data_IF_700893678334
#
_entry.id   IF_700893678334
#
_cell.length_a   1.000
_cell.length_b   1.000
_cell.length_c   1.000
_cell.angle_alpha   90.00
_cell.angle_beta   90.00
_cell.angle_gamma   90.00
#
_symmetry.space_group_name_H-M   'P 1'
#
loop_
_entity.id
_entity.type
_entity.pdbx_description
1 polymer ?
#
# COMPACT_ATOMS: atom_id res chain seq x y z
N UNK A 1 -12.24 21.86 -7.89
CA UNK A 1 -12.37 22.70 -7.12
C UNK A 1 -12.42 23.84 -8.36
N UNK A 2 -13.01 25.07 -8.53
CA UNK A 2 -12.77 26.17 -9.50
C UNK A 2 -11.89 27.65 -8.72
N UNK A 3 -10.53 27.38 -9.34
CA UNK A 3 -10.12 28.11 -9.19
C UNK A 3 -9.33 29.43 -9.32
N UNK A 4 -10.06 29.75 -10.68
CA UNK A 4 -9.99 31.52 -11.41
C UNK A 4 -8.65 30.45 -12.08
N UNK A 5 -7.73 32.02 -11.73
CA UNK A 5 -6.17 31.96 -12.31
C UNK A 5 -5.12 31.80 -11.58
N UNK A 6 -5.26 31.33 -10.60
CA UNK A 6 -4.56 30.83 -9.61
C UNK A 6 -3.37 29.92 -9.35
N UNK A 7 -2.04 30.05 -9.68
CA UNK A 7 -0.94 29.23 -10.07
C UNK A 7 -1.05 27.78 -8.90
N UNK A 8 -1.48 26.70 -9.30
CA UNK A 8 -1.36 25.80 -9.13
C UNK A 8 0.24 24.56 -8.74
N UNK A 9 0.65 24.81 -7.44
CA UNK A 9 1.89 23.87 -7.52
C UNK A 9 1.52 22.34 -6.99
N UNK A 10 1.69 21.36 -6.90
CA UNK A 10 2.13 19.80 -6.26
C UNK A 10 3.13 19.73 -6.10
N UNK A 11 2.79 19.55 -4.28
CA UNK A 11 4.11 19.66 -3.51
C UNK A 11 3.91 18.12 -2.96
N UNK A 12 4.72 16.59 -3.18
CA UNK A 12 4.12 15.74 -2.75
C UNK A 12 4.75 15.92 -1.58
N UNK A 13 4.27 15.03 -0.68
CA UNK A 13 4.95 14.82 0.89
C UNK A 13 5.94 13.60 0.63
N UNK A 14 7.02 14.34 1.58
CA UNK A 14 7.95 13.25 1.60
C UNK A 14 7.53 11.74 2.21
N UNK A 15 8.21 10.89 2.12
CA UNK A 15 8.43 9.68 2.94
C UNK A 15 9.60 8.89 3.88
N UNK A 16 9.52 8.97 4.98
CA UNK A 16 10.66 8.81 5.84
C UNK A 16 11.69 7.23 5.13
N UNK A 17 12.78 7.06 5.68
CA UNK A 17 13.74 6.12 5.04
C UNK A 17 12.97 4.76 6.02
N UNK A 18 12.95 3.51 5.03
CA UNK A 18 12.76 2.40 6.39
C UNK A 18 13.84 2.43 7.03
N UNK A 19 13.26 2.34 8.02
CA UNK A 19 13.94 1.41 9.64
C UNK A 19 14.68 0.12 9.40
N UNK A 20 16.16 -0.25 9.31
CA UNK A 20 16.64 -1.58 8.98
C UNK A 20 16.44 -2.24 10.30
N UNK A 21 15.52 -3.92 9.72
CA UNK A 21 15.02 -4.91 10.90
C UNK A 21 16.48 -5.68 11.47
N UNK A 22 16.70 -5.63 13.04
CA UNK A 22 17.68 -6.35 13.40
C UNK A 22 17.81 -8.17 12.21
N UNK A 23 19.33 -8.34 12.58
CA UNK A 23 18.86 -9.88 12.01
C UNK A 23 18.17 -10.89 13.34
N UNK A 24 17.37 -11.28 12.77
CA UNK A 24 16.97 -12.23 13.55
C UNK A 24 15.03 -11.44 14.08
N UNK A 25 14.62 -10.47 13.85
CA UNK A 25 13.76 -9.46 14.37
C UNK A 25 12.28 -10.46 13.99
N UNK A 26 11.40 -10.40 15.47
CA UNK A 26 10.17 -11.07 15.00
C UNK A 26 9.15 -10.14 15.41
N UNK A 27 8.26 -10.13 14.04
CA UNK A 27 7.16 -9.03 14.10
C UNK A 27 6.03 -9.57 15.34
N UNK A 28 5.17 -8.90 15.72
CA UNK A 28 4.10 -9.21 16.56
C UNK A 28 3.05 -10.72 16.35
N UNK A 29 2.84 -10.81 14.52
CA UNK A 29 2.25 -11.81 14.27
C UNK A 29 3.67 -12.31 13.07
N UNK A 30 4.09 -13.90 12.86
CA UNK A 30 4.86 -14.52 12.17
C UNK A 30 3.65 -15.16 11.21
N UNK A 31 3.92 -14.85 10.11
CA UNK A 31 3.16 -15.80 8.61
C UNK A 31 3.55 -16.92 8.85
N UNK A 32 3.09 -17.97 8.61
CA UNK A 32 3.54 -19.49 8.28
C UNK A 32 3.88 -19.97 6.88
N UNK A 33 3.17 -19.14 6.26
CA UNK A 33 3.21 -18.99 4.68
C UNK A 33 3.94 -17.80 4.32
N UNK A 34 3.57 -17.72 2.60
CA UNK A 34 4.07 -16.54 2.04
C UNK A 34 2.49 -15.65 2.03
N UNK A 35 3.09 -14.17 2.56
CA UNK A 35 1.74 -13.09 2.80
C UNK A 35 1.76 -12.30 2.07
N UNK A 36 0.51 -11.58 2.05
CA UNK A 36 -0.07 -10.45 1.28
C UNK A 36 -0.28 -9.38 2.25
N UNK A 37 0.42 -8.47 2.15
CA UNK A 37 0.48 -7.58 3.31
C UNK A 37 -0.65 -5.91 3.01
N UNK A 38 -1.41 -5.79 3.68
CA UNK A 38 -2.20 -4.34 3.92
C UNK A 38 -1.77 -3.85 4.94
N UNK A 39 -1.91 -1.93 5.11
CA UNK A 39 -1.62 -1.40 6.15
C UNK A 39 -2.48 -0.42 6.24
N UNK A 40 -3.02 0.41 7.13
CA UNK A 40 -3.67 1.68 7.46
C UNK A 40 -4.58 0.82 8.58
N UNK A 41 -5.60 2.27 8.93
CA UNK A 41 -6.52 2.23 10.00
C UNK A 41 -7.67 1.05 9.25
N UNK A 42 -8.27 -0.12 9.79
CA UNK A 42 -9.14 -0.98 9.01
C UNK A 42 -10.49 -0.55 9.55
N UNK A 43 -10.62 0.32 8.15
CA UNK A 43 -12.03 0.91 8.21
C UNK A 43 -12.96 0.96 6.71
N UNK A 44 -14.15 1.31 6.69
CA UNK A 44 -14.63 1.14 4.94
C UNK A 44 -14.21 1.81 4.26
N UNK A 45 -13.12 3.15 4.37
CA UNK A 45 -12.70 3.53 3.68
C UNK A 45 -11.32 2.90 2.91
N UNK A 46 -11.00 1.96 3.56
CA UNK A 46 -9.49 1.02 3.32
C UNK A 46 -9.72 0.04 2.38
N UNK A 47 -11.13 -0.49 2.11
CA UNK A 47 -11.64 -1.60 1.37
C UNK A 47 -11.49 -3.16 1.68
N UNK A 48 -10.80 -3.25 2.77
CA UNK A 48 -9.71 -4.44 2.48
C UNK A 48 -10.31 -6.31 2.74
N UNK A 49 -11.97 -5.64 2.66
CA UNK A 49 -12.46 -7.27 3.01
C UNK A 49 -12.51 -7.45 1.37
N UNK A 50 -12.12 -6.64 0.19
CA UNK A 50 -12.00 -7.14 -1.23
C UNK A 50 -10.89 -8.05 -1.53
N UNK A 51 -10.04 -7.89 -0.45
CA UNK A 51 -8.78 -8.93 -0.93
C UNK A 51 -9.09 -10.19 -0.80
N UNK A 52 -9.79 -10.79 0.27
CA UNK A 52 -9.95 -12.04 0.54
C UNK A 52 -10.29 -12.83 -0.51
N UNK A 53 -10.93 -12.87 -1.63
CA UNK A 53 -11.35 -13.80 -3.31
C UNK A 53 -9.54 -13.89 -3.41
N UNK A 54 -8.71 -12.56 -3.30
CA UNK A 54 -6.91 -13.23 -4.05
C UNK A 54 -6.71 -14.49 -3.23
N UNK A 55 -6.96 -14.69 -2.26
CA UNK A 55 -6.31 -16.33 -1.66
C UNK A 55 -6.84 -17.02 -2.16
N UNK A 56 -7.40 -17.12 -2.88
CA UNK A 56 -8.45 -18.83 -3.34
C UNK A 56 -7.28 -19.26 -4.80
N UNK A 57 -7.23 -20.55 -4.70
CA UNK A 57 -5.99 -21.10 -5.62
C UNK A 57 -4.84 -20.71 -5.57
N UNK A 58 -4.62 -20.40 -4.90
CA UNK A 58 -2.56 -20.08 -4.02
C UNK A 58 -2.83 -20.13 -2.21
N UNK A 59 -1.77 -20.55 -1.71
CA UNK A 59 -1.45 -20.83 -0.52
C UNK A 59 -1.10 -19.72 0.29
N UNK A 60 -1.26 -18.01 0.05
CA UNK A 60 -1.24 -16.87 0.74
C UNK A 60 -1.63 -16.74 2.34
N UNK A 61 -1.05 -16.44 3.02
CA UNK A 61 -2.12 -15.60 4.04
C UNK A 61 -2.38 -13.58 3.52
N UNK A 62 -3.39 -13.23 4.30
CA UNK A 62 -3.72 -12.16 4.31
C UNK A 62 -2.97 -11.32 5.65
N UNK A 63 -2.75 -10.35 5.78
CA UNK A 63 -1.66 -9.67 7.03
C UNK A 63 -2.65 -7.96 6.80
N UNK A 64 -3.15 -7.93 7.78
CA UNK A 64 -3.72 -6.71 7.91
C UNK A 64 -3.49 -5.97 9.03
N UNK A 65 -2.83 -5.05 8.70
CA UNK A 65 -2.10 -4.44 9.92
C UNK A 65 -2.93 -2.84 9.89
N UNK A 66 -3.15 -2.70 11.20
CA UNK A 66 -3.39 -1.17 11.57
C UNK A 66 -4.88 -1.13 12.37
N UNK A 67 -4.94 -0.16 13.64
CA UNK A 67 -6.10 -0.19 13.87
C UNK A 67 -7.67 -0.28 13.80
N UNK A 68 -7.88 -1.56 14.69
CA UNK A 68 -9.14 -2.11 13.95
C UNK A 68 -10.45 -1.20 14.46
N UNK A 69 -11.28 -0.82 13.49
CA UNK A 69 -12.59 -0.41 13.85
C UNK A 69 -13.31 -2.10 14.04
N UNK A 70 -13.78 -2.02 15.06
CA UNK A 70 -14.76 -3.67 15.27
C UNK A 70 -15.79 -4.25 14.65
N UNK A 71 -16.18 -3.32 13.85
CA UNK A 71 -17.65 -3.61 13.22
C UNK A 71 -17.00 -3.39 11.75
N UNK A 72 -16.20 -3.17 11.47
CA UNK A 72 -15.44 -3.30 10.16
C UNK A 72 -14.33 -4.44 10.23
N UNK A 73 -13.86 -4.78 11.39
CA UNK A 73 -13.69 -6.39 11.12
C UNK A 73 -14.25 -7.36 10.96
N UNK A 74 -15.35 -7.40 11.55
CA UNK A 74 -16.39 -8.37 11.91
C UNK A 74 -16.45 -8.18 10.42
N UNK A 75 -16.68 -7.75 9.03
CA UNK A 75 -17.30 -7.34 7.84
C UNK A 75 -16.22 -8.48 6.83
N UNK A 76 -14.92 -8.02 7.64
CA UNK A 76 -13.59 -8.84 6.82
C UNK A 76 -13.58 -10.19 7.03
N UNK A 77 -13.64 -10.62 8.68
CA UNK A 77 -14.08 -11.93 8.98
C UNK A 77 -15.17 -12.82 8.41
N UNK A 78 -16.49 -12.05 8.06
CA UNK A 78 -17.38 -12.15 7.91
C UNK A 78 -17.55 -13.06 6.17
N UNK A 79 -16.58 -11.90 5.56
CA UNK A 79 -16.53 -12.17 3.93
C UNK A 79 -15.35 -13.22 3.90
N UNK A 80 -14.14 -13.64 4.70
CA UNK A 80 -13.08 -14.67 5.31
C UNK A 80 -14.09 -15.96 5.31
N UNK A 81 -14.96 -15.79 6.26
CA UNK A 81 -15.64 -17.11 6.18
C UNK A 81 -16.69 -17.88 5.44
N UNK A 82 -17.28 -16.64 4.45
CA UNK A 82 -17.59 -17.24 2.88
C UNK A 82 -17.01 -17.69 2.32
N UNK A 83 -16.12 -17.60 2.13
CA UNK A 83 -14.54 -18.50 0.70
C UNK A 83 -14.18 -19.40 1.90
N UNK A 84 -14.46 -19.43 3.00
CA UNK A 84 -14.04 -21.02 3.79
C UNK A 84 -12.02 -20.38 4.06
N UNK A 85 -11.46 -18.99 4.30
CA UNK A 85 -10.22 -18.86 4.23
C UNK A 85 -9.88 -17.88 5.48
N UNK A 86 -11.28 -18.33 6.71
CA UNK A 86 -11.11 -17.22 7.89
C UNK A 86 -9.46 -17.68 8.57
N UNK A 87 -8.56 -18.62 8.03
CA UNK A 87 -7.55 -19.44 9.03
C UNK A 87 -6.47 -18.69 8.37
N UNK A 88 -6.54 -18.25 7.38
CA UNK A 88 -5.52 -17.24 6.43
C UNK A 88 -5.24 -15.89 6.28
N UNK A 89 -6.48 -15.16 7.25
CA UNK A 89 -6.85 -13.85 7.51
C UNK A 89 -6.61 -13.84 8.70
N UNK A 90 -6.01 -12.54 8.95
CA UNK A 90 -4.59 -12.01 10.36
C UNK A 90 -5.26 -10.21 10.52
N UNK A 91 -6.27 -9.87 10.65
CA UNK A 91 -6.17 -8.69 11.37
C UNK A 91 -5.12 -8.31 12.82
N UNK A 92 -4.42 -7.44 12.65
CA UNK A 92 -2.49 -7.92 13.39
C UNK A 92 -3.18 -6.31 14.97
N UNK A 93 -3.86 -5.73 14.21
CA UNK A 93 -3.93 -4.32 15.00
C UNK A 93 -2.65 -3.17 14.57
N UNK A 94 -2.43 -2.34 15.40
CA UNK A 94 -1.66 -1.39 15.18
C UNK A 94 -0.17 -1.81 15.23
N UNK A 95 0.79 -1.54 14.58
CA UNK A 95 1.94 -2.14 14.71
C UNK A 95 3.01 -1.04 14.76
N UNK A 96 4.51 -1.67 15.45
CA UNK A 96 5.21 0.02 15.35
C UNK A 96 6.29 -0.40 13.80
N UNK A 97 7.01 0.89 14.08
CA UNK A 97 8.37 1.26 12.70
C UNK A 97 8.85 -0.01 11.94
N UNK A 98 9.64 -0.71 13.52
CA UNK A 98 10.26 -2.25 13.20
C UNK A 98 9.24 -3.31 12.52
N UNK A 99 8.28 -3.46 13.06
CA UNK A 99 7.42 -4.20 12.44
C UNK A 99 7.10 -3.72 11.03
N UNK A 100 6.58 -2.75 10.78
CA UNK A 100 6.25 -2.31 9.74
C UNK A 100 7.02 -2.63 8.65
N UNK A 101 8.28 -2.23 8.78
CA UNK A 101 9.54 -2.88 8.02
C UNK A 101 9.76 -3.94 7.87
N UNK A 102 9.70 -4.65 8.78
CA UNK A 102 9.96 -6.42 8.46
C UNK A 102 8.67 -6.92 7.98
N UNK A 103 7.55 -6.41 7.90
CA UNK A 103 6.32 -6.68 7.05
C UNK A 103 6.65 -5.92 5.33
N UNK A 104 7.08 -5.04 5.43
CA UNK A 104 7.43 -4.58 3.67
C UNK A 104 8.24 -5.58 3.16
N UNK A 105 9.29 -5.77 4.25
CA UNK A 105 10.31 -6.34 3.47
C UNK A 105 10.36 -7.54 3.00
N UNK A 106 8.94 -8.34 3.55
CA UNK A 106 9.31 -9.58 3.74
C UNK A 106 7.96 -10.23 3.09
N UNK A 107 7.17 -9.32 2.73
CA UNK A 107 5.48 -9.58 1.99
C UNK A 107 5.88 -10.03 0.84
N UNK A 108 4.80 -10.80 0.40
CA UNK A 108 5.15 -11.27 -1.34
C UNK A 108 4.66 -10.19 -2.48
N UNK A 109 3.55 -9.27 -1.76
CA UNK A 109 3.16 -8.26 -2.33
C UNK A 109 2.52 -7.48 -0.89
N UNK A 110 1.76 -5.73 -1.71
CA UNK A 110 1.44 -5.16 -1.08
C UNK A 110 -0.03 -4.29 -1.53
N UNK A 111 -0.83 -4.49 -0.83
CA UNK A 111 -2.33 -4.07 -0.91
C UNK A 111 -2.77 -3.10 -0.68
N UNK A 112 -3.53 -2.59 -1.58
CA UNK A 112 -4.21 -1.17 -0.81
C UNK A 112 -5.08 -0.72 -1.43
N UNK A 113 -6.44 -1.47 -1.78
CA UNK A 113 -7.57 -1.17 -2.13
C UNK A 113 -8.74 0.18 -2.05
N UNK A 114 -7.81 0.91 -1.43
CA UNK A 114 -8.86 1.84 -0.53
C UNK A 114 -9.49 2.55 -1.58
N UNK A 115 -10.36 3.21 -1.31
CA UNK A 115 -10.99 3.88 -1.99
C UNK A 115 -11.13 5.90 -2.14
N UNK A 116 -10.89 6.10 -1.25
CA UNK A 116 -10.32 7.55 -0.52
C UNK A 116 -9.04 7.35 -0.01
N UNK A 117 -8.55 8.44 -0.40
CA UNK A 117 -6.79 8.31 0.19
C UNK A 117 -6.58 10.27 -0.01
N UNK A 118 -6.27 10.13 1.16
CA UNK A 118 -5.10 12.07 0.94
C UNK A 118 -3.82 11.64 0.12
N UNK A 119 -2.74 11.08 0.79
CA UNK A 119 -1.66 11.14 0.37
C UNK A 119 -1.30 9.84 -0.32
N UNK A 120 -1.27 8.29 0.12
CA UNK A 120 -0.84 7.16 -0.23
C UNK A 120 0.45 7.32 0.50
N UNK A 121 1.12 7.71 1.34
CA UNK A 121 2.09 6.93 1.97
C UNK A 121 2.42 5.44 2.21
N UNK A 122 1.55 4.90 2.83
CA UNK A 122 1.76 3.45 2.63
C UNK A 122 2.45 2.59 1.39
N UNK A 123 1.54 2.89 0.07
CA UNK A 123 2.13 2.16 -0.69
C UNK A 123 3.61 2.81 -1.25
N UNK A 124 4.63 4.28 -0.75
CA UNK A 124 5.70 4.62 -1.41
C UNK A 124 6.60 3.92 -0.32
N UNK A 125 5.83 3.73 1.35
CA UNK A 125 6.88 2.54 1.96
C UNK A 125 6.95 1.41 1.65
N UNK A 126 6.17 0.68 1.07
CA UNK A 126 6.00 -0.24 0.64
C UNK A 126 7.00 -0.78 -0.70
N UNK A 127 7.28 0.33 -1.87
CA UNK A 127 7.68 0.45 -2.73
C UNK A 127 9.33 0.73 -2.31
N UNK A 128 9.85 1.38 -1.51
CA UNK A 128 11.01 1.71 -0.80
C UNK A 128 11.71 0.09 -0.26
N UNK A 129 11.16 -0.72 -0.34
CA UNK A 129 11.66 -1.92 -0.20
C UNK A 129 11.32 -2.84 -1.73
N UNK A 130 11.44 -2.48 -2.71
CA UNK A 130 11.11 -2.78 -3.77
C UNK A 130 9.88 -3.85 -4.49
N UNK A 131 8.97 -4.08 -3.51
CA UNK A 131 7.87 -4.90 -3.62
C UNK A 131 6.92 -4.39 -4.48
N UNK A 132 6.03 -4.97 -5.26
CA UNK A 132 5.10 -4.96 -6.18
C UNK A 132 3.97 -4.88 -5.06
N UNK A 133 3.48 -3.47 -5.68
CA UNK A 133 2.20 -2.55 -5.43
C UNK A 133 0.93 -2.85 -5.60
N UNK A 134 -0.06 -3.04 -5.26
CA UNK A 134 -1.54 -3.26 -6.35
C UNK A 134 -2.25 -2.43 -5.38
N UNK A 135 -2.90 -1.62 -6.19
CA UNK A 135 -3.86 -0.11 -5.52
C UNK A 135 -4.84 -0.26 -6.34
N UNK A 136 -5.89 0.51 -5.97
CA UNK A 136 -6.62 0.84 -6.71
C UNK A 136 -6.94 2.37 -7.70
N UNK A 137 -7.33 2.20 -8.59
CA UNK A 137 -7.44 3.57 -9.08
C UNK A 137 -8.08 4.84 -9.02
N UNK A 138 -8.15 4.62 -7.49
CA UNK A 138 -9.23 5.68 -6.56
C UNK A 138 -8.07 7.08 -6.23
N UNK A 139 -8.59 8.37 -6.36
CA UNK A 139 -7.58 9.41 -5.90
C UNK A 139 -6.12 9.82 -6.32
N UNK A 140 -5.78 9.69 -5.05
CA UNK A 140 -3.91 9.98 -5.28
C UNK A 140 -3.18 8.87 -6.18
N UNK A 141 -3.94 7.20 -5.81
CA UNK A 141 -3.17 6.98 -5.84
C UNK A 141 -2.35 6.04 -7.07
N UNK A 142 -3.13 6.59 -8.32
CA UNK A 142 -1.95 6.69 -10.05
C UNK A 142 -1.38 7.00 -9.91
N UNK A 143 -1.17 8.48 -9.19
CA UNK A 143 0.09 9.54 -9.50
C UNK A 143 0.95 8.94 -8.09
N UNK A 144 0.85 8.40 -7.22
CA UNK A 144 1.50 7.92 -6.35
C UNK A 144 2.26 6.44 -7.04
N UNK A 145 1.43 5.77 -7.19
CA UNK A 145 1.65 3.98 -8.13
C UNK A 145 2.86 4.61 -9.09
N UNK A 146 2.39 5.45 -10.34
CA UNK A 146 3.23 5.72 -11.49
C UNK A 146 3.11 4.33 -12.63
N UNK A 147 3.62 3.96 -13.28
CA UNK A 147 3.82 2.87 -14.05
C UNK A 147 4.26 2.11 -13.27
N UNK A 148 4.58 2.20 -12.32
CA UNK A 148 5.86 0.81 -11.93
C UNK A 148 4.66 0.03 -10.57
N UNK A 149 3.54 0.72 -10.26
CA UNK A 149 2.61 -0.37 -9.76
C UNK A 149 1.79 -1.34 -10.53
N UNK A 150 0.79 -1.62 -10.00
CA UNK A 150 0.01 -2.50 -10.27
C UNK A 150 -1.67 -1.88 -9.84
N UNK A 151 -3.14 -2.12 -10.69
CA UNK A 151 -4.14 -1.77 -10.22
C UNK A 151 -5.02 -2.08 -10.70
N UNK A 152 -5.83 -2.54 -9.67
CA UNK A 152 -6.99 -3.06 -9.34
C UNK A 152 -8.63 -1.84 -9.92
N UNK A 153 -8.89 -1.95 -11.36
CA UNK A 153 -9.42 -1.28 -12.37
C UNK A 153 -11.33 -1.11 -11.22
N UNK A 154 -11.43 -2.45 -10.54
CA UNK A 154 -12.90 -2.24 -10.17
C UNK A 154 -12.33 -3.37 -8.89
N UNK A 155 -13.47 -3.57 -8.35
CA UNK A 155 -13.34 -4.51 -6.94
C UNK A 155 -14.38 -6.07 -7.05
N UNK A 156 -14.44 -6.25 -8.31
CA UNK A 156 -15.11 -7.13 -8.39
C UNK A 156 -13.95 -9.04 -8.65
N UNK A 157 -14.34 -9.77 -7.84
CA UNK A 157 -13.31 -10.53 -6.95
C UNK A 157 -12.68 -11.43 -8.52
N UNK A 158 -13.23 -11.72 -9.68
CA UNK A 158 -12.85 -12.52 -10.80
C UNK A 158 -11.62 -11.62 -11.90
N UNK A 159 -12.46 -10.20 -11.79
CA UNK A 159 -11.29 -8.97 -12.37
C UNK A 159 -10.36 -9.11 -11.06
N UNK A 160 -10.48 -8.64 -9.65
CA UNK A 160 -9.30 -8.30 -8.96
C UNK A 160 -7.95 -9.71 -8.68
N UNK A 161 -8.78 -10.71 -9.09
CA UNK A 161 -7.97 -12.10 -9.78
C UNK A 161 -7.21 -12.14 -10.60
N UNK A 162 -7.39 -11.86 -11.53
CA UNK A 162 -6.81 -11.77 -12.99
C UNK A 162 -6.22 -10.66 -12.96
N UNK A 163 -5.93 -9.43 -12.56
CA UNK A 163 -5.16 -8.04 -12.52
C UNK A 163 -4.04 -8.95 -11.35
N UNK A 164 -4.00 -9.58 -9.96
CA UNK A 164 -3.32 -9.72 -9.18
C UNK A 164 -2.44 -10.78 -9.92
N UNK A 165 -2.62 -11.97 -10.62
CA UNK A 165 -2.12 -12.99 -11.35
C UNK A 165 -1.32 -12.50 -11.98
N UNK A 166 -1.68 -11.60 -13.10
CA UNK A 166 -0.91 -10.48 -14.02
C UNK A 166 0.01 -9.81 -13.72
N UNK A 167 -0.24 -9.36 -12.60
CA UNK A 167 1.00 -8.14 -11.89
C UNK A 167 1.79 -8.83 -11.20
N UNK A 168 1.77 -10.50 -10.78
CA UNK A 168 2.58 -11.33 -9.90
C UNK A 168 3.70 -11.87 -10.64
N UNK A 169 2.43 -12.32 -12.24
CA UNK A 169 3.62 -12.93 -13.44
C UNK A 169 4.42 -11.91 -14.02
N UNK A 170 4.27 -10.64 -14.05
CA UNK A 170 4.92 -9.41 -14.62
C UNK A 170 6.36 -9.50 -13.73
N UNK A 171 5.58 -9.21 -12.69
CA UNK A 171 6.85 -8.68 -11.07
C UNK A 171 7.94 -9.78 -11.54
N UNK A 172 7.64 -11.35 -11.09
CA UNK A 172 7.84 -12.40 -11.31
C UNK A 172 9.29 -12.47 -12.42
N UNK A 173 8.89 -12.14 -13.57
CA UNK A 173 8.72 -12.23 -15.33
C UNK A 173 10.18 -11.41 -15.27
N UNK A 174 10.21 -9.97 -14.87
CA UNK A 174 10.46 -8.51 -14.89
C UNK A 174 11.23 -8.56 -14.12
N UNK A 175 10.89 -8.62 -12.79
CA UNK A 175 11.76 -8.51 -11.52
C UNK A 175 12.42 -6.41 -11.50
N UNK A 176 11.37 -5.76 -11.55
CA UNK A 176 11.38 -4.46 -11.54
C UNK A 176 11.41 -3.94 -10.27
N UNK A 177 12.06 -4.79 -8.96
CA UNK A 177 12.30 -4.32 -7.77
C UNK A 177 13.05 -2.75 -7.39
N UNK A 178 14.25 -2.33 -8.76
CA UNK A 178 15.40 -1.36 -8.44
C UNK A 178 14.03 0.10 -9.13
N UNK A 179 13.41 -0.43 -10.22
CA UNK A 179 12.64 0.49 -11.25
C UNK A 179 11.22 0.80 -9.96
N UNK A 180 10.96 0.34 -9.05
CA UNK A 180 9.84 0.66 -7.88
C UNK A 180 10.36 1.28 -6.96
N UNK A 181 11.68 0.97 -6.56
CA UNK A 181 12.74 1.25 -5.67
C UNK A 181 13.26 3.03 -6.51
N UNK A 182 13.66 3.27 -7.29
CA UNK A 182 13.93 4.70 -8.22
C UNK A 182 12.52 5.41 -8.03
N UNK A 183 11.35 4.38 -8.20
CA UNK A 183 9.87 5.71 -8.62
C UNK A 183 9.57 6.38 -6.86
N UNK A 184 10.03 5.40 -5.82
CA UNK A 184 9.65 6.03 -4.58
C UNK A 184 10.97 6.75 -3.94
N UNK A 185 12.00 6.79 -4.27
CA UNK A 185 12.68 7.86 -4.27
C UNK A 185 12.12 9.39 -4.71
N UNK A 186 11.54 9.49 -5.44
CA UNK A 186 10.78 10.82 -6.02
C UNK A 186 10.06 11.36 -5.09
N UNK A 187 9.13 10.59 -3.58
CA UNK A 187 8.76 11.11 -2.98
C UNK A 187 9.53 11.25 -1.37
N UNK A 188 10.57 11.99 -1.75
CA UNK A 188 11.26 12.40 -0.51
C UNK A 188 11.18 13.94 0.15
N UNK A 189 11.39 14.05 1.21
CA UNK A 189 10.61 14.82 2.28
C UNK A 189 11.64 16.33 1.66
N UNK A 190 12.93 15.79 1.53
CA UNK A 190 14.26 17.25 1.38
C UNK A 190 13.58 18.00 0.21
N UNK A 191 12.98 17.49 -0.86
CA UNK A 191 12.93 18.17 -2.22
C UNK A 191 11.10 18.34 -2.10
N UNK A 192 9.91 18.01 -1.54
CA UNK A 192 8.85 18.21 -0.62
C UNK A 192 9.59 20.18 -0.10
N UNK A 193 10.13 19.79 0.81
CA UNK A 193 10.62 21.12 1.54
C UNK A 193 11.24 21.98 1.00
N UNK A 194 12.12 21.61 -0.08
CA UNK A 194 13.08 22.59 -1.24
C UNK A 194 11.62 23.40 -1.84
N UNK A 195 11.18 22.62 -2.99
CA UNK A 195 9.49 22.83 -3.24
C UNK A 195 8.63 23.84 -2.55
N UNK A 196 8.44 23.54 -1.49
CA UNK A 196 7.96 24.44 0.02
C UNK A 196 8.37 25.79 0.08
N UNK A 197 10.32 25.74 0.02
CA UNK A 197 10.58 27.17 0.48
C UNK A 197 11.01 28.15 -1.04
N UNK A 198 10.92 27.60 -2.34
CA UNK A 198 10.77 28.06 -3.25
C UNK A 198 9.11 28.69 -3.60
N UNK A 199 8.41 28.10 -3.32
CA UNK A 199 7.03 28.89 -3.16
C UNK A 199 7.35 30.14 -2.38
N UNK A 200 7.56 29.58 -1.03
CA UNK A 200 7.46 30.92 0.10
C UNK A 200 8.54 32.24 -0.45
N UNK A 201 9.61 31.93 -0.97
CA UNK A 201 10.29 32.78 -1.71
C UNK A 201 9.66 33.64 -2.94
N UNK A 202 8.91 32.81 -3.81
CA UNK A 202 8.26 33.65 -5.30
C UNK A 202 7.23 34.51 -4.52
N UNK A 203 6.52 33.78 -3.57
CA UNK A 203 5.06 34.58 -3.04
C UNK A 203 5.39 36.27 -2.15
N UNK A 204 7.15 35.80 -1.78
CA UNK A 204 7.30 37.11 -0.62
C UNK A 204 8.46 37.85 -1.49
N UNK A 205 8.74 37.43 -2.46
CA UNK A 205 9.64 38.79 -3.49
C UNK A 205 8.50 39.19 -4.69
N UNK A 206 7.67 38.71 -4.89
CA UNK A 206 6.43 39.33 -6.12
C UNK A 206 5.43 39.93 -5.50
#
# INVERSE_FOLDING_TARGET
>A
LNIGNKPITVIYNGCAEPIPTAVGHKPSYQPEKPFLFALGTVNPKKNFHVLIPLLENNDYELVIAGKPDSGYVTKIMEEAEKHGLSSRVKVIGAIDEIDKSWYYKNCTAFLFPSIAEGFGIPPIEAMKFGKPVFLSTSTSLPEIGGAVAYYFKDFEPISMQTEFAKGMEHYKNNQPADEIKKHAQQFNWEDSAKSYLAIYRNTLNG
#
